data_IF_385230538292
#
_entry.id   IF_385230538292
#
_cell.length_a   1.000
_cell.length_b   1.000
_cell.length_c   1.000
_cell.angle_alpha   90.00
_cell.angle_beta   90.00
_cell.angle_gamma   90.00
#
_symmetry.space_group_name_H-M   'P 1'
#
loop_
_entity.id
_entity.type
_entity.pdbx_description
1 polymer ?
#
# COMPACT_ATOMS: atom_id res chain seq x y z
N UNK A 1 -21.11 20.69 -4.66
CA UNK A 1 -21.12 19.11 -5.61
C UNK A 1 -19.39 18.37 -5.18
N UNK A 2 -18.99 17.06 -6.07
CA UNK A 2 -18.16 16.75 -5.58
C UNK A 2 -17.03 17.07 -6.41
N UNK A 3 -15.78 17.18 -5.89
CA UNK A 3 -14.75 17.73 -7.15
C UNK A 3 -13.27 17.13 -6.78
N UNK A 4 -12.93 16.45 -7.75
CA UNK A 4 -12.14 15.64 -7.86
C UNK A 4 -10.40 16.04 -8.06
N UNK A 5 -9.67 16.06 -7.69
CA UNK A 5 -8.15 16.61 -7.95
C UNK A 5 -7.00 15.56 -7.50
N UNK A 6 -6.30 15.64 -8.84
CA UNK A 6 -5.06 14.90 -8.76
C UNK A 6 -3.84 15.25 -8.23
N UNK A 7 -3.04 14.81 -7.39
CA UNK A 7 -1.83 15.24 -7.49
C UNK A 7 -0.67 14.83 -8.34
N UNK A 8 0.42 14.94 -8.25
CA UNK A 8 1.63 14.47 -9.20
C UNK A 8 1.69 12.87 -8.89
N UNK A 9 1.54 12.49 -8.04
CA UNK A 9 2.55 11.17 -7.33
C UNK A 9 1.97 10.22 -7.88
N UNK A 10 0.41 10.45 -8.67
CA UNK A 10 -0.19 8.94 -9.66
C UNK A 10 -1.13 9.88 -10.05
N UNK A 11 -1.38 10.06 -11.40
CA UNK A 11 -2.09 10.60 -12.10
C UNK A 11 -3.05 9.85 -13.02
N UNK A 12 -2.47 8.70 -13.71
CA UNK A 12 -2.86 7.68 -13.72
C UNK A 12 -4.16 6.49 -13.10
N UNK A 13 -3.79 6.67 -11.67
CA UNK A 13 -4.72 6.06 -11.06
C UNK A 13 -5.80 7.13 -10.84
N UNK A 14 -5.60 8.37 -10.29
CA UNK A 14 -6.26 9.56 -10.68
C UNK A 14 -7.37 9.18 -12.14
N UNK A 15 -6.76 9.65 -13.06
CA UNK A 15 -7.69 9.68 -14.12
C UNK A 15 -9.11 8.15 -14.04
N UNK A 16 -8.38 6.83 -13.53
CA UNK A 16 -8.97 5.63 -13.78
C UNK A 16 -10.49 5.89 -12.59
N UNK A 17 -9.74 6.34 -11.31
CA UNK A 17 -11.32 6.87 -10.22
C UNK A 17 -12.22 7.65 -11.27
N UNK A 18 -11.88 9.02 -11.96
CA UNK A 18 -12.06 9.72 -12.37
C UNK A 18 -13.41 9.37 -13.51
N UNK A 19 -12.85 8.32 -14.60
CA UNK A 19 -13.63 7.56 -15.27
C UNK A 19 -14.93 6.19 -14.45
N UNK A 20 -14.70 5.68 -13.25
CA UNK A 20 -14.93 5.43 -12.95
C UNK A 20 -16.36 5.95 -12.03
N UNK A 21 -16.34 6.58 -11.53
CA UNK A 21 -17.81 7.99 -11.06
C UNK A 21 -18.09 8.68 -12.12
N UNK A 22 -17.47 8.22 -13.55
CA UNK A 22 -18.13 9.12 -14.69
C UNK A 22 -18.01 10.56 -14.31
N UNK A 23 -16.95 11.28 -13.94
CA UNK A 23 -16.63 12.13 -13.81
C UNK A 23 -15.31 12.71 -14.28
N UNK A 24 -15.09 14.28 -14.34
CA UNK A 24 -13.60 14.82 -14.70
C UNK A 24 -13.00 15.33 -13.89
N UNK A 25 -11.53 15.09 -13.77
CA UNK A 25 -10.66 15.57 -12.97
C UNK A 25 -10.50 16.94 -12.72
N UNK A 26 -10.60 17.37 -11.73
CA UNK A 26 -11.08 18.85 -11.61
C UNK A 26 -8.96 19.75 -11.74
N UNK A 27 -9.05 20.70 -12.65
CA UNK A 27 -8.03 21.63 -13.13
C UNK A 27 -7.17 21.98 -11.64
N UNK A 28 -6.10 21.26 -11.79
CA UNK A 28 -4.99 22.22 -10.81
C UNK A 28 -3.51 22.33 -11.70
N UNK A 29 -3.10 23.44 -11.55
CA UNK A 29 -1.82 23.54 -11.76
C UNK A 29 -0.38 23.13 -10.32
N UNK A 30 0.38 22.88 -10.60
CA UNK A 30 1.80 21.75 -9.55
C UNK A 30 2.73 22.24 -10.49
N UNK A 31 3.77 23.33 -9.97
CA UNK A 31 4.90 23.89 -10.40
C UNK A 31 6.04 23.94 -9.61
N UNK A 32 7.29 23.50 -10.36
CA UNK A 32 8.70 24.25 -9.37
C UNK A 32 8.79 24.64 -9.87
N UNK A 33 9.46 25.61 -8.68
CA UNK A 33 10.62 26.92 -8.97
C UNK A 33 11.66 26.05 -9.26
N UNK A 34 12.99 26.87 -9.35
CA UNK A 34 14.36 26.29 -9.53
C UNK A 34 14.86 25.62 -8.35
N UNK A 35 14.62 26.07 -7.27
CA UNK A 35 15.15 25.61 -5.74
C UNK A 35 14.39 24.52 -5.74
N UNK A 36 13.34 23.86 -5.79
CA UNK A 36 12.62 23.04 -5.88
C UNK A 36 11.46 22.77 -5.25
N UNK A 37 11.17 24.48 -4.37
CA UNK A 37 9.75 24.49 -4.45
C UNK A 37 8.46 24.07 -4.96
N UNK A 38 7.38 23.92 -4.32
CA UNK A 38 6.25 23.73 -4.81
C UNK A 38 5.59 24.49 -4.68
N UNK A 39 4.65 24.92 -6.03
CA UNK A 39 3.73 25.90 -6.38
C UNK A 39 2.40 25.38 -6.66
N UNK A 40 0.92 25.28 -6.30
CA UNK A 40 0.15 24.82 -6.38
C UNK A 40 -0.37 26.06 -6.43
N UNK A 41 -1.73 26.06 -7.77
CA UNK A 41 -3.04 27.05 -8.48
C UNK A 41 -4.40 26.02 -8.18
N UNK A 42 -5.04 26.18 -7.63
CA UNK A 42 -6.56 25.48 -8.21
C UNK A 42 -7.03 26.86 -9.18
N UNK A 43 -7.24 25.83 -10.34
CA UNK A 43 -7.97 26.80 -11.35
C UNK A 43 -9.23 26.72 -11.98
N UNK A 44 -10.29 25.68 -10.58
CA UNK A 44 -11.87 26.02 -11.03
C UNK A 44 -11.99 26.54 -9.72
N UNK A 45 -13.77 26.95 -9.64
CA UNK A 45 -14.29 27.09 -8.38
C UNK A 45 -14.67 26.26 -7.85
N UNK A 46 -14.26 26.07 -6.43
CA UNK A 46 -14.43 25.21 -5.80
C UNK A 46 -15.21 25.62 -4.32
N UNK A 47 -15.97 26.45 -4.15
CA UNK A 47 -16.89 27.54 -3.16
C UNK A 47 -17.49 26.58 -2.23
N UNK A 48 -17.97 26.02 -1.70
CA UNK A 48 -18.73 25.14 -1.13
C UNK A 48 -18.81 23.82 -1.80
N UNK A 49 -18.03 23.52 -2.33
CA UNK A 49 -18.04 21.74 -2.49
C UNK A 49 -17.39 20.80 -1.85
N UNK A 50 -17.32 19.90 -2.07
CA UNK A 50 -16.69 18.71 -1.20
C UNK A 50 -15.41 18.45 -2.41
N UNK A 51 -14.04 19.01 -1.66
CA UNK A 51 -12.64 18.39 -3.02
C UNK A 51 -12.51 17.31 -2.36
N UNK A 52 -11.90 16.20 -2.93
CA UNK A 52 -10.77 15.35 -2.84
C UNK A 52 -9.80 15.27 -3.68
N UNK A 53 -8.70 15.21 -2.88
CA UNK A 53 -7.39 14.78 -3.43
C UNK A 53 -7.28 13.77 -3.25
N UNK A 54 -6.23 13.07 -4.53
CA UNK A 54 -5.83 11.78 -4.44
C UNK A 54 -4.19 11.96 -4.78
N UNK A 55 -3.67 11.54 -4.08
CA UNK A 55 -2.15 11.87 -3.43
C UNK A 55 -1.54 10.47 -2.57
N UNK A 56 -0.75 9.79 -3.43
CA UNK A 56 0.33 8.70 -2.55
C UNK A 56 1.48 9.63 -2.42
N UNK A 57 1.74 9.21 -0.98
CA UNK A 57 2.59 9.68 0.04
C UNK A 57 3.88 8.91 -0.38
N UNK A 58 3.87 8.24 -1.62
CA UNK A 58 5.10 7.13 -1.70
C UNK A 58 6.67 7.88 -2.17
N UNK A 59 7.88 7.63 -2.21
CA UNK A 59 8.75 8.37 -3.28
C UNK A 59 9.09 9.09 -3.95
N UNK A 60 8.86 10.38 -4.32
CA UNK A 60 9.85 11.45 -2.85
C UNK A 60 8.74 11.42 -2.41
N UNK A 61 8.36 10.86 -0.78
CA UNK A 61 8.23 11.36 0.33
C UNK A 61 7.82 12.31 0.18
N UNK A 62 8.67 12.97 0.98
CA UNK A 62 8.65 14.91 1.41
C UNK A 62 8.13 15.82 0.35
N UNK A 63 7.88 15.50 -0.46
CA UNK A 63 8.00 16.48 -1.97
C UNK A 63 6.27 15.60 -2.20
N UNK A 64 5.81 15.08 -2.17
CA UNK A 64 4.78 14.41 -2.06
C UNK A 64 3.75 14.95 -0.87
N UNK A 65 4.29 14.87 0.14
CA UNK A 65 3.15 14.87 1.88
C UNK A 65 3.11 16.70 1.15
N UNK A 66 4.35 17.44 1.22
CA UNK A 66 4.21 18.90 0.85
C UNK A 66 3.23 18.84 -0.24
N UNK A 67 3.03 18.76 -1.36
CA UNK A 67 2.38 18.69 -2.31
C UNK A 67 0.95 18.39 -1.80
N UNK A 68 0.35 17.51 -1.02
CA UNK A 68 -0.93 17.52 -0.59
C UNK A 68 -1.49 18.45 0.39
N UNK A 69 -0.02 18.90 1.61
CA UNK A 69 -0.48 19.89 1.96
C UNK A 69 -0.52 21.60 1.39
N UNK A 70 -0.16 21.72 0.66
CA UNK A 70 -0.21 22.88 -0.41
C UNK A 70 -1.38 23.03 -1.19
N UNK A 71 -2.07 21.93 -1.75
CA UNK A 71 -3.00 21.53 -2.40
C UNK A 71 -4.47 21.86 -1.11
N UNK A 72 -4.30 21.16 -0.41
CA UNK A 72 -5.40 21.60 1.02
C UNK A 72 -5.34 22.50 1.48
N UNK A 73 -4.34 23.79 1.39
CA UNK A 73 -4.01 24.78 2.12
C UNK A 73 -5.14 25.82 1.00
N UNK A 74 -4.40 25.37 -0.48
CA UNK A 74 -5.27 25.95 -1.70
C UNK A 74 -6.21 25.68 -1.74
N UNK A 75 -7.06 24.72 -1.75
CA UNK A 75 -8.59 24.61 -1.41
C UNK A 75 -9.62 25.05 -0.52
N UNK A 76 -8.45 25.20 0.80
CA UNK A 76 -9.26 25.86 1.76
C UNK A 76 -9.59 27.53 1.68
N UNK A 77 -8.31 27.79 1.19
CA UNK A 77 -8.55 29.22 0.62
C UNK A 77 -9.61 29.82 -0.34
N UNK A 78 -9.99 28.70 -1.24
CA UNK A 78 -10.90 29.16 -2.41
C UNK A 78 -12.54 28.52 -1.35
N UNK A 79 -12.31 28.56 -0.13
CA UNK A 79 -13.82 28.29 0.49
C UNK A 79 -14.61 27.05 0.13
N UNK A 80 -13.62 25.60 -0.19
CA UNK A 80 -13.98 24.52 -0.04
C UNK A 80 -14.77 24.27 1.16
N UNK A 81 -15.89 23.40 1.12
CA UNK A 81 -16.75 23.54 2.56
C UNK A 81 -15.53 21.63 2.94
N UNK A 82 -15.20 21.19 2.47
CA UNK A 82 -14.62 20.46 2.78
C UNK A 82 -13.18 19.65 2.27
N UNK A 83 -12.02 19.31 2.59
CA UNK A 83 -11.42 18.78 2.34
C UNK A 83 -10.83 17.58 2.58
N UNK A 84 -10.93 16.20 1.67
CA UNK A 84 -10.94 15.22 2.10
C UNK A 84 -9.49 14.50 0.67
N UNK A 85 -8.30 14.04 1.81
CA UNK A 85 -7.17 13.31 1.42
C UNK A 85 -7.66 11.93 0.84
N UNK A 86 -7.41 11.41 0.19
CA UNK A 86 -6.97 10.16 -0.67
C UNK A 86 -5.69 9.81 -0.41
N UNK A 87 -5.23 9.33 0.08
CA UNK A 87 -3.66 8.97 -0.10
C UNK A 87 -3.61 7.24 0.07
N UNK A 88 -3.11 6.62 -1.21
CA UNK A 88 -3.27 4.98 -1.67
C UNK A 88 -1.93 4.63 -0.77
N UNK A 89 -1.00 5.52 -0.97
CA UNK A 89 -0.09 4.76 0.27
C UNK A 89 0.39 6.11 1.18
N UNK A 90 0.31 5.73 2.30
CA UNK A 90 0.63 6.82 3.57
C UNK A 90 1.95 6.11 4.14
N UNK A 91 2.89 7.11 3.24
CA UNK A 91 4.46 7.46 3.67
C UNK A 91 4.83 7.88 5.46
N UNK A 92 5.53 7.77 5.80
CA UNK A 92 6.16 7.78 7.42
C UNK A 92 5.18 6.27 7.87
N UNK A 93 4.26 5.21 7.76
CA UNK A 93 3.38 5.00 8.37
C UNK A 93 3.89 3.61 9.27
N UNK A 94 5.63 3.22 8.53
CA UNK A 94 6.34 2.13 9.14
C UNK A 94 7.03 2.83 10.59
N UNK A 95 6.96 4.22 10.43
CA UNK A 95 7.06 4.86 11.81
C UNK A 95 6.44 5.48 13.05
N UNK A 96 6.13 4.27 13.07
CA UNK A 96 4.71 4.20 13.99
C UNK A 96 5.14 4.26 15.44
N UNK A 97 6.00 3.72 15.94
CA UNK A 97 6.62 3.84 17.36
C UNK A 97 7.72 4.50 17.47
N UNK A 98 8.19 4.73 18.73
CA UNK A 98 9.80 4.98 18.93
C UNK A 98 10.22 3.93 19.27
N UNK A 99 11.35 3.18 18.89
CA UNK A 99 12.20 1.76 18.97
C UNK A 99 13.34 2.38 19.67
N UNK A 100 13.95 3.50 19.64
CA UNK A 100 14.97 4.31 20.53
C UNK A 100 14.60 5.48 21.45
N UNK A 101 15.29 5.77 21.77
CA UNK A 101 15.16 7.22 23.09
C UNK A 101 15.84 7.92 22.16
N UNK A 102 15.54 9.20 22.21
CA UNK A 102 15.59 10.29 20.99
C UNK A 102 14.80 10.35 19.61
N UNK A 103 14.36 8.99 18.99
CA UNK A 103 13.52 9.11 17.83
C UNK A 103 12.32 9.53 17.60
N UNK A 104 11.74 9.90 16.14
CA UNK A 104 10.51 10.63 16.88
C UNK A 104 9.57 9.52 16.40
N UNK A 105 8.18 9.78 16.46
CA UNK A 105 6.94 8.76 15.87
C UNK A 105 6.60 9.55 14.67
N UNK A 106 7.19 9.49 13.41
CA UNK A 106 6.72 10.19 12.31
C UNK A 106 5.50 10.33 11.70
N UNK A 107 4.69 9.15 11.97
CA UNK A 107 3.63 8.63 11.63
C UNK A 107 2.27 9.58 12.01
N UNK A 108 2.70 10.19 13.68
CA UNK A 108 1.88 10.92 14.36
C UNK A 108 2.35 12.62 13.98
N UNK A 109 3.56 12.47 13.78
CA UNK A 109 4.27 14.30 12.98
C UNK A 109 3.19 14.54 12.00
N UNK A 110 2.57 13.83 11.07
CA UNK A 110 2.19 13.76 9.73
C UNK A 110 1.16 13.77 10.13
N UNK A 111 0.50 13.12 11.17
CA UNK A 111 -1.18 13.09 11.07
C UNK A 111 -1.71 14.33 11.66
N UNK A 112 -0.99 15.48 12.58
CA UNK A 112 -0.90 16.34 12.99
C UNK A 112 -0.96 17.09 11.93
N UNK A 113 -0.18 16.98 10.67
CA UNK A 113 0.14 17.93 10.21
C UNK A 113 -1.37 18.08 9.06
N UNK A 114 -1.84 16.93 8.81
CA UNK A 114 -2.92 16.83 7.87
C UNK A 114 -3.96 17.25 8.53
N UNK A 115 -4.16 17.06 9.80
CA UNK A 115 -4.87 17.89 10.79
C UNK A 115 -4.89 19.33 10.79
N UNK A 116 -3.61 19.87 11.31
CA UNK A 116 -3.47 21.41 10.99
C UNK A 116 -3.81 21.89 9.83
N UNK A 117 -3.81 21.53 8.41
CA UNK A 117 -3.89 21.91 7.31
C UNK A 117 -5.16 22.34 6.85
N UNK A 118 -6.44 21.32 7.99
CA UNK A 118 -7.69 21.56 7.41
C UNK A 118 -8.24 20.36 6.89
N UNK A 119 -7.54 19.15 6.52
CA UNK A 119 -8.18 17.69 5.84
C UNK A 119 -9.07 17.63 7.17
N UNK A 120 -10.32 17.35 6.22
CA UNK A 120 -11.57 17.07 7.32
C UNK A 120 -11.88 15.27 7.22
N UNK A 121 -11.30 14.43 6.22
CA UNK A 121 -11.06 13.27 6.15
C UNK A 121 -9.61 12.52 5.75
N UNK A 122 -9.14 11.35 5.88
CA UNK A 122 -8.44 10.61 5.54
C UNK A 122 -8.94 9.12 5.07
N UNK A 123 -8.33 9.17 3.57
CA UNK A 123 -8.77 7.49 3.24
C UNK A 123 -7.61 7.27 3.22
N UNK A 124 -7.04 5.64 3.50
CA UNK A 124 -5.77 5.25 3.09
C UNK A 124 -6.17 3.69 3.01
N UNK A 125 -5.10 2.84 2.28
CA UNK A 125 -5.10 1.51 1.79
C UNK A 125 -3.99 0.68 2.97
N UNK A 126 -4.83 -0.29 3.69
CA UNK A 126 -3.64 -1.25 4.39
C UNK A 126 -2.69 -0.48 5.24
N UNK A 127 -3.11 0.14 6.02
CA UNK A 127 -2.22 0.52 6.94
C UNK A 127 -1.03 0.02 7.60
N UNK A 128 0.25 -0.12 7.67
CA UNK A 128 1.06 -0.56 8.48
C UNK A 128 0.87 -1.08 9.58
N UNK A 129 0.16 -0.17 10.24
CA UNK A 129 -0.07 -0.34 11.76
C UNK A 129 -1.38 -0.14 11.72
N UNK A 130 -2.73 -0.89 12.36
CA UNK A 130 -3.46 -0.56 12.28
C UNK A 130 -4.29 0.32 13.38
N UNK A 131 -3.59 0.52 14.46
CA UNK A 131 -3.64 0.77 15.57
C UNK A 131 -3.47 2.65 15.59
N UNK A 132 -2.69 2.92 14.25
CA UNK A 132 -2.33 4.42 14.21
C UNK A 132 -3.55 4.80 13.61
N UNK A 133 -4.90 4.25 12.99
CA UNK A 133 -6.25 4.50 13.07
C UNK A 133 -6.84 5.77 14.32
N UNK A 134 -6.37 4.88 15.19
CA UNK A 134 -6.92 5.86 16.44
C UNK A 134 -6.22 6.81 16.96
N UNK A 135 -5.15 7.16 16.09
CA UNK A 135 -4.50 8.75 16.71
C UNK A 135 -4.89 9.85 15.99
N UNK A 136 -5.76 9.58 14.76
CA UNK A 136 -6.27 10.72 13.89
C UNK A 136 -7.62 11.46 15.40
N UNK A 137 -7.59 12.60 15.11
CA UNK A 137 -8.66 13.27 15.93
C UNK A 137 -9.73 13.73 14.43
N UNK A 138 -9.67 13.59 13.24
CA UNK A 138 -10.09 13.45 12.34
C UNK A 138 -11.00 11.92 11.83
N UNK A 139 -11.38 11.98 11.27
CA UNK A 139 -12.52 10.79 10.63
C UNK A 139 -11.50 10.35 9.77
N UNK A 140 -10.65 9.15 9.77
CA UNK A 140 -9.85 8.29 9.07
C UNK A 140 -10.45 6.62 8.69
N UNK A 141 -9.89 6.57 7.69
CA UNK A 141 -10.66 4.91 7.04
C UNK A 141 -9.47 4.32 6.50
N UNK A 142 -8.99 3.13 6.95
CA UNK A 142 -8.29 2.55 6.54
C UNK A 142 -8.99 1.20 5.45
N UNK A 143 -8.74 1.20 3.73
CA UNK A 143 -9.00 0.35 3.26
C UNK A 143 -8.35 -0.40 2.87
N UNK A 144 -9.37 -1.70 2.34
CA UNK A 144 -8.16 -3.06 1.90
C UNK A 144 -8.35 -3.38 0.80
N UNK A 145 -7.24 -3.44 -0.12
CA UNK A 145 -6.99 -3.81 -1.90
C UNK A 145 -7.10 -5.00 -1.51
N UNK A 146 -6.87 -6.13 -0.32
CA UNK A 146 -7.23 -7.62 -0.32
C UNK A 146 -7.99 -8.41 -1.00
N UNK A 147 -9.23 -7.82 -1.29
CA UNK A 147 -10.23 -7.89 -2.51
C UNK A 147 -9.69 -8.22 -3.93
N UNK A 148 -9.24 -7.03 -4.47
CA UNK A 148 -8.64 -7.09 -5.35
C UNK A 148 -7.35 -7.98 -5.77
N UNK A 149 -6.58 -8.23 -5.05
CA UNK A 149 -5.30 -8.46 -5.02
C UNK A 149 -5.82 -10.54 -5.01
N UNK A 150 -6.93 -11.05 -4.10
CA UNK A 150 -7.50 -11.98 -3.91
C UNK A 150 -8.10 -12.33 -5.08
N UNK A 151 -9.03 -11.56 -5.50
CA UNK A 151 -9.50 -12.29 -7.08
C UNK A 151 -9.06 -12.26 -8.03
N UNK A 152 -7.54 -11.59 -8.49
CA UNK A 152 -6.76 -11.20 -9.29
C UNK A 152 -5.41 -12.71 -9.24
N UNK A 153 -5.17 -12.99 -8.06
CA UNK A 153 -4.43 -14.75 -8.00
C UNK A 153 -5.39 -15.72 -7.97
N UNK A 154 -6.90 -15.67 -7.81
CA UNK A 154 -7.61 -16.71 -7.77
C UNK A 154 -7.72 -16.64 -9.52
N UNK A 155 -7.97 -15.90 -9.88
CA UNK A 155 -7.83 -15.92 -11.58
C UNK A 155 -6.64 -16.42 -12.47
N UNK A 156 -5.04 -16.23 -11.70
CA UNK A 156 -4.15 -16.56 -11.88
C UNK A 156 -3.87 -18.09 -11.83
N UNK A 157 -4.30 -18.40 -10.57
CA UNK A 157 -3.95 -20.09 -10.54
C UNK A 157 -5.32 -20.52 -11.03
N UNK A 158 -6.71 -20.51 -11.49
CA UNK A 158 -7.41 -20.94 -11.96
C UNK A 158 -6.78 -20.86 -13.46
N UNK A 159 -6.23 -20.07 -14.77
CA UNK A 159 -5.42 -20.30 -15.76
C UNK A 159 -4.67 -21.55 -15.68
N UNK A 160 -3.54 -21.58 -14.17
CA UNK A 160 -2.88 -22.63 -14.37
C UNK A 160 -3.58 -23.94 -13.65
N UNK A 161 -4.76 -24.02 -14.15
CA UNK A 161 -5.25 -25.48 -13.34
C UNK A 161 -5.04 -25.47 -11.99
N UNK A 162 -4.40 -24.80 -11.28
CA UNK A 162 -4.13 -24.65 -9.75
C UNK A 162 -5.59 -25.16 -9.05
N UNK A 163 -5.97 -25.70 -7.96
CA UNK A 163 -7.23 -26.13 -7.72
C UNK A 163 -7.07 -24.58 -6.67
N UNK A 164 -7.45 -23.40 -6.16
CA UNK A 164 -7.57 -22.68 -4.91
C UNK A 164 -8.70 -23.03 -3.68
N UNK A 165 -7.65 -23.58 -2.79
CA UNK A 165 -8.08 -24.19 -1.52
C UNK A 165 -7.63 -24.00 -0.35
N UNK A 166 -8.02 -24.12 0.80
CA UNK A 166 -7.26 -24.33 2.06
C UNK A 166 -6.04 -25.59 2.19
N UNK A 167 -6.71 -26.48 1.44
CA UNK A 167 -5.56 -27.74 1.42
C UNK A 167 -4.39 -27.28 0.47
N UNK A 168 -4.26 -27.04 -0.56
CA UNK A 168 -3.81 -26.77 -1.60
C UNK A 168 -2.74 -25.44 -1.55
N UNK A 169 -3.25 -24.34 -0.60
CA UNK A 169 -2.48 -23.42 -0.30
C UNK A 169 -2.32 -22.96 0.78
N UNK A 170 -1.11 -22.80 0.98
CA UNK A 170 -0.73 -21.80 2.39
C UNK A 170 -0.68 -20.54 2.58
N UNK A 171 -1.14 -19.89 3.33
CA UNK A 171 -0.54 -18.31 3.39
C UNK A 171 0.30 -18.07 3.96
N UNK A 172 1.19 -17.07 3.68
CA UNK A 172 2.32 -16.87 5.03
C UNK A 172 3.06 -15.06 4.93
N UNK A 173 2.50 -14.88 6.19
CA UNK A 173 2.87 -13.61 6.91
C UNK A 173 4.46 -13.79 7.21
N UNK A 174 5.31 -13.01 6.25
CA UNK A 174 6.74 -12.28 6.45
C UNK A 174 7.55 -12.24 7.48
N UNK A 175 6.44 -11.99 8.56
CA UNK A 175 7.13 -11.68 10.28
C UNK A 175 5.51 -11.87 10.99
N UNK A 176 6.29 -11.73 12.20
CA UNK A 176 5.01 -11.94 13.63
C UNK A 176 4.25 -10.78 13.05
N UNK A 177 4.72 -9.11 12.93
CA UNK A 177 3.79 -8.19 12.46
C UNK A 177 2.48 -8.55 11.92
N UNK A 178 2.79 -8.94 10.57
CA UNK A 178 2.04 -9.56 9.69
C UNK A 178 0.71 -10.47 10.07
N UNK A 179 0.90 -11.04 10.79
CA UNK A 179 -0.19 -12.25 10.97
C UNK A 179 -1.18 -11.94 10.61
N UNK A 180 -1.85 -11.12 11.54
CA UNK A 180 -3.08 -10.38 10.96
C UNK A 180 -3.88 -9.79 9.71
N UNK A 181 -2.61 -9.48 9.11
CA UNK A 181 -2.95 -9.19 7.87
C UNK A 181 -3.09 -10.36 6.72
N UNK A 182 -1.98 -11.15 6.95
CA UNK A 182 -2.17 -12.51 6.49
C UNK A 182 -2.88 -13.36 6.64
N UNK A 183 -3.46 -13.11 7.70
CA UNK A 183 -4.72 -13.83 8.36
C UNK A 183 -6.68 -13.28 7.48
N UNK A 184 -6.37 -11.84 7.43
CA UNK A 184 -7.52 -11.28 6.73
C UNK A 184 -7.59 -11.49 5.15
N UNK A 185 -6.06 -11.65 4.64
CA UNK A 185 -6.18 -11.65 3.08
C UNK A 185 -6.73 -13.12 2.92
N UNK A 186 -6.64 -14.29 3.85
CA UNK A 186 -6.98 -15.23 3.51
C UNK A 186 -8.08 -15.64 4.08
N UNK A 187 -8.71 -15.25 4.50
CA UNK A 187 -9.96 -14.77 4.72
C UNK A 187 -11.06 -14.14 3.44
N UNK A 188 -9.93 -13.07 2.85
CA UNK A 188 -10.82 -12.71 1.55
C UNK A 188 -10.78 -13.67 0.88
N UNK A 189 -9.75 -14.33 0.69
CA UNK A 189 -9.27 -15.48 -0.93
C UNK A 189 -10.46 -16.54 -0.44
N UNK A 190 -10.75 -17.34 0.35
CA UNK A 190 -11.31 -18.46 1.13
C UNK A 190 -12.50 -18.14 1.61
N UNK A 191 -12.99 -17.23 2.03
CA UNK A 191 -14.29 -16.70 2.21
C UNK A 191 -14.67 -17.22 4.09
N UNK A 192 -13.58 -17.89 4.70
CA UNK A 192 -13.75 -18.27 5.66
C UNK A 192 -12.21 -18.46 6.74
N UNK A 193 -12.15 -18.48 7.70
CA UNK A 193 -11.20 -18.77 8.47
C UNK A 193 -10.04 -19.79 9.05
N UNK A 194 -10.36 -21.00 8.34
CA UNK A 194 -9.76 -22.03 8.16
C UNK A 194 -9.10 -22.38 6.94
N UNK A 195 -7.86 -22.07 6.97
CA UNK A 195 -6.61 -22.17 5.88
C UNK A 195 -5.48 -22.25 7.04
N UNK A 196 -4.54 -22.84 6.01
CA UNK A 196 -3.02 -23.03 6.46
C UNK A 196 -2.55 -21.41 6.69
N UNK A 197 -2.33 -21.24 7.95
CA UNK A 197 -1.67 -20.18 8.22
C UNK A 197 0.16 -20.32 8.60
N UNK A 198 0.94 -19.96 7.87
CA UNK A 198 2.35 -19.85 8.31
C UNK A 198 2.76 -18.46 8.64
N UNK A 199 4.08 -17.82 9.35
CA UNK A 199 5.31 -17.29 9.64
C UNK A 199 6.20 -17.84 9.47
N UNK A 200 7.10 -16.68 8.96
CA UNK A 200 8.51 -16.70 9.10
C UNK A 200 9.08 -15.66 9.96
N UNK A 201 9.80 -16.44 10.95
CA UNK A 201 10.16 -15.67 12.16
C UNK A 201 11.95 -15.67 11.74
N UNK A 202 12.82 -14.21 11.88
CA UNK A 202 14.33 -14.25 11.63
C UNK A 202 14.82 -14.80 13.02
N UNK A 203 15.32 -15.83 13.51
CA UNK A 203 16.31 -15.80 15.19
C UNK A 203 17.40 -15.41 15.02
N UNK A 204 17.76 -14.05 15.75
CA UNK A 204 19.59 -13.34 16.23
C UNK A 204 20.04 -14.58 16.86
N UNK A 205 20.97 -15.05 16.08
CA UNK A 205 21.45 -15.43 17.33
C UNK A 205 22.61 -14.68 17.70
N UNK A 206 22.07 -14.83 19.38
CA UNK A 206 22.40 -13.93 19.91
C UNK A 206 24.52 -14.40 20.60
N UNK A 207 25.10 -14.83 19.97
CA UNK A 207 26.16 -15.75 20.45
C UNK A 207 27.00 -15.18 19.38
N UNK A 208 26.45 -14.92 17.97
CA UNK A 208 27.62 -14.87 17.09
C UNK A 208 26.89 -13.38 15.74
N UNK A 209 27.30 -12.02 16.58
CA UNK A 209 27.05 -10.96 15.70
C UNK A 209 27.34 -10.50 14.16
N UNK A 210 28.35 -11.86 13.82
CA UNK A 210 28.26 -11.43 12.13
C UNK A 210 27.64 -12.46 11.15
N UNK A 211 26.72 -13.86 11.67
CA UNK A 211 26.86 -14.73 10.95
C UNK A 211 25.03 -15.01 10.94
N UNK A 212 24.73 -15.40 9.51
CA UNK A 212 23.54 -15.55 8.91
C UNK A 212 22.12 -15.68 9.94
N UNK A 213 21.41 -14.71 9.80
CA UNK A 213 19.68 -14.70 10.78
C UNK A 213 19.18 -16.04 9.50
N UNK A 214 19.13 -17.13 10.97
CA UNK A 214 18.28 -18.64 10.33
C UNK A 214 16.98 -17.89 10.47
N UNK A 215 16.32 -18.22 9.67
CA UNK A 215 14.66 -18.20 9.43
C UNK A 215 14.09 -19.71 9.94
N UNK A 216 13.17 -19.34 11.19
CA UNK A 216 12.38 -20.47 11.18
C UNK A 216 10.74 -20.43 10.70
N UNK A 217 10.05 -21.05 10.03
CA UNK A 217 8.98 -21.38 9.60
C UNK A 217 7.63 -21.91 10.65
N UNK A 218 6.67 -21.06 10.96
CA UNK A 218 5.52 -22.21 11.88
C UNK A 218 4.81 -22.08 10.85
N UNK A 219 4.10 -23.52 10.89
CA UNK A 219 2.93 -23.64 9.81
C UNK A 219 3.38 -24.80 8.89
N UNK A 220 2.25 -24.96 7.87
CA UNK A 220 2.54 -25.93 7.16
C UNK A 220 2.70 -25.25 5.48
N UNK A 221 3.44 -25.85 4.89
CA UNK A 221 3.74 -24.93 3.26
C UNK A 221 4.07 -26.32 2.66
N UNK A 222 4.57 -27.76 3.31
CA UNK A 222 4.70 -28.75 2.79
C UNK A 222 3.81 -28.92 1.25
N UNK A 223 4.21 -29.36 -0.03
CA UNK A 223 2.87 -30.21 -0.93
C UNK A 223 2.24 -28.64 -1.22
N UNK A 224 1.96 -27.36 -1.23
CA UNK A 224 1.18 -26.09 -0.97
C UNK A 224 1.92 -25.31 -2.24
N UNK A 225 0.95 -24.68 -2.72
CA UNK A 225 1.48 -23.60 -3.15
C UNK A 225 1.24 -22.34 -1.91
N UNK A 226 2.36 -21.08 -1.95
CA UNK A 226 2.25 -20.36 -0.87
C UNK A 226 2.42 -19.11 -1.71
N UNK A 227 1.15 -18.22 -0.73
CA UNK A 227 1.01 -16.87 -0.83
C UNK A 227 1.76 -15.91 0.06
N UNK A 228 2.89 -15.66 0.19
CA UNK A 228 3.15 -13.94 0.91
C UNK A 228 2.36 -12.82 1.19
N UNK A 229 2.18 -12.76 2.16
CA UNK A 229 1.39 -11.52 2.29
C UNK A 229 1.93 -10.74 3.27
N UNK A 230 2.09 -9.28 2.41
CA UNK A 230 2.79 -7.83 3.41
C UNK A 230 2.06 -7.09 2.72
N UNK A 231 2.08 -5.76 3.63
CA UNK A 231 1.23 -4.86 2.87
C UNK A 231 2.35 -3.87 2.19
N UNK A 232 3.54 -3.82 2.42
CA UNK A 232 5.08 -2.66 1.36
C UNK A 232 5.87 -3.47 1.23
N UNK A 233 6.64 -3.83 0.04
CA UNK A 233 7.53 -4.45 -0.49
C UNK A 233 8.87 -2.63 -0.16
N UNK A 234 9.79 -2.80 0.27
CA UNK A 234 11.13 -1.91 -0.04
C UNK A 234 12.17 -2.25 -0.45
N UNK A 235 12.79 -3.19 0.17
CA UNK A 235 14.20 -3.68 -0.51
C UNK A 235 14.09 -4.91 -1.13
N UNK A 236 12.94 -6.02 -0.73
CA UNK A 236 11.73 -6.96 -1.48
C UNK A 236 13.08 -8.27 -0.42
N UNK A 237 13.72 -7.67 0.15
CA UNK A 237 15.13 -9.15 0.92
C UNK A 237 14.34 -10.01 2.00
N UNK A 238 13.28 -9.53 3.16
CA UNK A 238 12.70 -10.41 3.54
C UNK A 238 11.50 -11.44 2.96
N UNK A 239 10.79 -10.59 1.75
CA UNK A 239 9.68 -11.36 1.14
C UNK A 239 10.96 -12.51 0.69
N UNK A 240 11.64 -12.43 -0.49
CA UNK A 240 12.49 -13.37 -1.08
C UNK A 240 13.48 -14.43 -0.05
N UNK A 241 13.54 -13.95 1.38
CA UNK A 241 14.28 -14.98 2.20
C UNK A 241 12.90 -15.81 2.36
N UNK A 242 12.10 -14.91 2.81
CA UNK A 242 10.31 -15.89 3.47
C UNK A 242 10.07 -16.71 1.89
N UNK A 243 10.41 -16.44 0.74
CA UNK A 243 10.02 -17.44 -0.48
C UNK A 243 10.84 -18.58 -0.55
N UNK A 244 12.61 -18.22 -0.29
CA UNK A 244 13.21 -19.12 -0.53
C UNK A 244 13.18 -20.30 0.50
N UNK A 245 12.62 -19.71 2.16
CA UNK A 245 12.70 -20.80 2.93
C UNK A 245 11.63 -21.73 2.46
N UNK A 246 10.24 -21.29 2.55
CA UNK A 246 9.20 -21.90 2.01
C UNK A 246 9.12 -23.20 1.06
N UNK A 247 10.50 -22.84 -0.43
CA UNK A 247 10.24 -23.73 -0.76
C UNK A 247 11.27 -24.90 -0.40
N UNK A 248 12.16 -24.53 0.21
CA UNK A 248 13.27 -25.34 1.26
C UNK A 248 12.47 -26.54 2.30
N UNK A 249 11.26 -25.84 2.68
CA UNK A 249 10.50 -26.67 3.47
C UNK A 249 9.50 -27.42 2.96
N UNK A 250 9.63 -27.77 1.14
CA UNK A 250 8.84 -28.27 0.30
C UNK A 250 8.00 -27.65 0.00
N UNK A 251 7.40 -26.36 -0.10
CA UNK A 251 6.38 -25.66 -0.85
C UNK A 251 6.59 -26.06 -2.68
N UNK A 252 5.30 -26.29 -3.55
CA UNK A 252 5.65 -26.03 -4.67
C UNK A 252 5.90 -24.78 -5.69
N UNK A 253 4.87 -23.86 -5.26
CA UNK A 253 5.41 -23.03 -5.45
C UNK A 253 5.18 -21.15 -4.77
N UNK A 254 6.28 -20.28 -4.85
CA UNK A 254 5.80 -18.79 -4.12
C UNK A 254 4.65 -18.01 -4.72
N UNK A 255 3.81 -17.49 -4.81
CA UNK A 255 3.11 -16.28 -5.02
C UNK A 255 3.38 -14.90 -4.21
N UNK A 256 3.86 -13.67 -4.16
CA UNK A 256 4.02 -12.90 -3.85
C UNK A 256 2.43 -11.96 -3.87
N UNK A 257 1.67 -11.47 -2.42
CA UNK A 257 0.68 -10.69 -2.81
C UNK A 257 1.24 -9.05 -2.18
N UNK A 258 1.28 -8.56 -2.19
CA UNK A 258 1.41 -6.63 -1.00
C UNK A 258 1.16 -6.07 -1.81
N UNK A 259 0.53 -5.19 -1.38
CA UNK A 259 -0.40 -4.03 -1.49
C UNK A 259 0.89 -3.36 -1.91
N UNK A 260 1.41 -2.24 -1.35
CA UNK A 260 2.35 -1.34 -1.76
C UNK A 260 3.78 -1.43 -2.57
N UNK A 261 4.07 -1.21 -3.41
CA UNK A 261 5.51 -1.47 -4.22
C UNK A 261 6.22 0.00 -3.66
N UNK A 262 7.20 0.28 -2.86
CA UNK A 262 7.71 1.25 -2.55
C UNK A 262 9.07 0.87 -2.62
N UNK A 263 9.36 0.41 -3.86
CA UNK A 263 10.56 -0.32 -3.96
C UNK A 263 12.08 1.14 -3.77
N UNK A 264 12.87 0.33 -3.29
CA UNK A 264 14.30 1.16 -3.32
C UNK A 264 15.01 0.34 -4.44
N UNK A 265 16.16 0.78 -4.92
CA UNK A 265 17.09 1.17 -6.01
C UNK A 265 17.33 -0.80 -6.17
N UNK A 266 16.99 -1.42 -7.26
CA UNK A 266 17.84 -2.77 -7.11
C UNK A 266 16.49 -3.79 -6.76
N UNK A 267 15.56 -3.13 -6.21
CA UNK A 267 14.61 -4.48 -4.91
C UNK A 267 13.48 -5.45 -6.65
N UNK A 268 13.61 -4.42 -7.37
CA UNK A 268 12.66 -5.22 -8.98
C UNK A 268 13.55 -5.84 -9.61
N UNK A 269 14.95 -5.89 -9.75
CA UNK A 269 16.01 -6.76 -10.44
C UNK A 269 15.64 -8.06 -9.09
N UNK A 270 15.97 -7.78 -8.02
CA UNK A 270 15.82 -8.70 -6.97
C UNK A 270 14.97 -9.75 -6.95
N UNK A 271 13.79 -9.29 -7.16
CA UNK A 271 12.13 -10.09 -7.41
C UNK A 271 12.18 -10.45 -8.77
N UNK A 272 12.81 -9.94 -9.73
CA UNK A 272 12.81 -10.38 -11.16
C UNK A 272 13.83 -12.01 -10.87
N UNK A 273 14.56 -11.99 -10.09
CA UNK A 273 15.66 -12.88 -10.04
C UNK A 273 15.09 -13.89 -9.35
N UNK A 274 14.37 -13.79 -8.04
CA UNK A 274 14.23 -14.94 -6.96
C UNK A 274 13.37 -16.02 -7.68
N UNK A 275 13.41 -16.78 -6.79
CA UNK A 275 12.39 -18.11 -6.76
C UNK A 275 10.70 -17.76 -6.37
N UNK A 276 10.36 -16.16 -6.63
CA UNK A 276 9.04 -16.07 -6.66
C UNK A 276 8.60 -16.30 -7.90
N UNK A 277 7.40 -16.71 -7.99
CA UNK A 277 6.75 -17.69 -9.51
C UNK A 277 6.05 -16.15 -9.90
N UNK A 278 5.45 -15.46 -9.64
CA UNK A 278 4.43 -14.45 -9.69
C UNK A 278 4.20 -13.17 -8.27
N UNK A 279 4.42 -11.82 -8.74
CA UNK A 279 3.94 -10.78 -7.54
C UNK A 279 3.04 -10.09 -8.08
N UNK A 280 1.97 -10.00 -7.02
CA UNK A 280 1.07 -8.73 -7.36
C UNK A 280 0.99 -7.75 -6.33
N UNK A 281 0.68 -7.20 -6.51
CA UNK A 281 0.87 -5.58 -6.42
C UNK A 281 -0.33 -4.58 -6.91
N UNK A 282 -0.28 -3.64 -6.53
CA UNK A 282 -1.44 -2.47 -6.49
C UNK A 282 -0.99 -1.14 -7.05
N UNK A 283 -1.92 -0.23 -8.05
CA UNK A 283 -1.40 0.78 -8.66
C UNK A 283 -1.39 1.50 -7.39
N UNK A 284 -1.56 1.67 -6.17
CA UNK A 284 -1.43 2.47 -4.63
C UNK A 284 -0.43 3.61 -5.37
N UNK A 285 0.97 2.91 -5.64
CA UNK A 285 1.70 3.85 -5.82
C UNK A 285 2.38 3.49 -7.49
N UNK A 286 2.55 4.81 -8.25
CA UNK A 286 3.14 4.45 -9.78
C UNK A 286 4.18 3.77 -10.01
N UNK A 287 4.55 3.84 -11.28
CA UNK A 287 5.73 2.43 -11.01
C UNK A 287 6.53 3.38 -11.57
N UNK A 288 7.42 3.67 -11.27
CA UNK A 288 8.78 4.39 -11.24
C UNK A 288 9.42 3.73 -12.85
N UNK A 289 9.70 4.24 -13.71
CA UNK A 289 10.50 3.76 -14.76
C UNK A 289 11.83 3.04 -14.63
N UNK A 290 11.66 2.02 -14.77
CA UNK A 290 12.47 0.79 -15.18
C UNK A 290 12.26 -0.29 -13.46
N UNK A 291 11.35 -0.07 -12.78
CA UNK A 291 10.73 -0.93 -11.87
C UNK A 291 9.61 -2.30 -12.25
N UNK A 292 9.69 -2.16 -13.79
CA UNK A 292 8.30 -3.28 -13.65
C UNK A 292 9.34 -4.02 -14.49
N UNK A 293 8.95 -5.32 -13.85
CA UNK A 293 9.27 -6.72 -14.47
C UNK A 293 8.62 -7.87 -14.49
N UNK A 294 9.29 -8.53 -15.49
CA UNK A 294 8.07 -10.06 -15.95
C UNK A 294 7.23 -10.61 -15.15
N UNK A 295 7.48 -10.97 -13.83
CA UNK A 295 6.83 -11.62 -12.99
C UNK A 295 5.68 -10.31 -12.28
N UNK A 296 5.71 -9.49 -12.32
CA UNK A 296 4.80 -8.38 -12.00
C UNK A 296 3.21 -8.47 -12.54
N UNK A 297 2.47 -8.78 -11.47
CA UNK A 297 0.96 -8.10 -11.79
C UNK A 297 0.69 -7.09 -11.56
N UNK A 298 0.32 -6.18 -11.68
CA UNK A 298 -0.41 -4.47 -11.35
C UNK A 298 -1.86 -4.68 -11.00
N UNK A 299 -2.45 -4.51 -10.14
CA UNK A 299 -3.83 -4.65 -9.49
C UNK A 299 -4.53 -2.90 -9.25
N UNK A 300 -5.64 -2.90 -10.09
CA UNK A 300 -5.72 -1.21 -9.82
C UNK A 300 -7.02 -1.44 -8.83
N UNK A 301 -6.55 -0.17 -8.05
CA UNK A 301 -7.55 -0.54 -6.97
C UNK A 301 -8.57 1.17 -7.14
N UNK A 302 -8.97 1.30 -8.16
CA UNK A 302 -9.42 2.67 -8.96
C UNK A 302 -11.07 2.28 -8.10
N UNK A 303 -11.83 1.18 -8.21
CA UNK A 303 -13.07 0.87 -7.83
C UNK A 303 -12.97 1.09 -6.19
N UNK A 304 -12.00 0.43 -5.67
CA UNK A 304 -12.37 1.05 -3.86
C UNK A 304 -12.68 1.93 -3.83
N UNK A 305 -11.53 2.82 -4.39
CA UNK A 305 -11.38 4.28 -4.09
C UNK A 305 -12.78 5.30 -4.75
N UNK A 306 -13.54 4.73 -5.63
CA UNK A 306 -14.86 5.24 -6.06
C UNK A 306 -15.97 5.06 -5.31
N UNK A 307 -15.94 4.02 -4.47
CA UNK A 307 -16.81 3.30 -4.10
C UNK A 307 -16.70 4.51 -2.52
N UNK A 308 -15.31 4.33 -2.32
CA UNK A 308 -15.15 5.16 -0.77
C UNK A 308 -15.52 6.74 -0.90
N UNK A 309 -15.61 6.92 -2.03
CA UNK A 309 -15.55 8.75 -2.26
C UNK A 309 -17.07 9.16 -3.52
N UNK A 310 -17.53 8.00 -3.66
CA UNK A 310 -19.05 8.23 -4.18
C UNK A 310 -20.12 8.84 -3.01
N UNK A 311 -20.04 8.57 -1.97
CA UNK A 311 -20.79 9.38 -0.86
C UNK A 311 -20.98 10.79 -1.08
N UNK A 312 -20.14 11.29 -1.53
CA UNK A 312 -19.63 13.03 -1.49
C UNK A 312 -20.45 13.12 -2.72
N UNK A 313 -20.66 12.94 -3.52
CA UNK A 313 -21.75 13.25 -4.91
C UNK A 313 -22.74 13.62 -4.47
#
# INVERSE_FOLDING_TARGET
MLKLFSGTSNPALSEKVALELKTNLSKVEVTRFDNSEIRVRIEEDVKHDTCVIIQSTSNPTNSNLMELFLMADALRRQEARRVIAMIPYFGYARQDIQHRDGECVSSNVIIRFLESIGIHKVYTFNLHDEATEGVFDIPFKNLSAFSALGDAIYQYLDQKNSEVSPKNIAIISPDQGGIERARKFGNVLFGHNEFNLAVTEKKRDLENKHQSTALSLYGDVKDKVVIIVDDVATSGSTLINSAHFALDQGAISVIAAIVHRDFAPSAAAKIQESNIEAFFTTDSIAIQKGSEFEKMFEISIEKEIAEAIKIFN
#
